data_IF_187439447351
#
_entry.id   IF_187439447351
#
_cell.length_a   1.000
_cell.length_b   1.000
_cell.length_c   1.000
_cell.angle_alpha   90.00
_cell.angle_beta   90.00
_cell.angle_gamma   90.00
#
_symmetry.space_group_name_H-M   'P 1'
#
loop_
_entity.id
_entity.type
_entity.pdbx_description
1 polymer ?
#
# COMPACT_ATOMS: atom_id res chain seq x y z
N UNK A 1 5.33 9.59 -10.84
CA UNK A 1 6.05 8.84 -9.90
C UNK A 1 5.54 8.75 -8.40
N UNK A 2 5.96 7.99 -8.02
CA UNK A 2 5.55 7.89 -6.08
C UNK A 2 6.66 8.76 -5.59
N UNK A 3 6.36 9.04 -4.48
CA UNK A 3 7.04 10.67 -4.09
C UNK A 3 6.97 10.61 -2.47
N UNK A 4 5.49 9.97 -2.21
CA UNK A 4 5.19 9.97 -0.59
C UNK A 4 4.01 8.62 -0.24
N UNK A 5 4.89 8.05 0.91
CA UNK A 5 3.24 6.76 1.76
C UNK A 5 2.33 7.68 2.72
N UNK A 6 1.77 7.83 2.73
CA UNK A 6 1.10 8.05 4.25
C UNK A 6 0.04 7.36 5.19
N UNK A 7 0.24 7.07 6.43
CA UNK A 7 -0.66 5.95 7.15
C UNK A 7 -1.07 7.15 7.77
N UNK A 8 -2.44 6.61 8.30
CA UNK A 8 -3.42 7.25 9.26
C UNK A 8 -3.37 9.27 8.99
N UNK A 9 -2.96 9.47 7.83
CA UNK A 9 -2.92 10.80 7.88
C UNK A 9 -1.38 11.06 7.55
N UNK A 10 -0.74 10.44 8.72
CA UNK A 10 0.91 11.04 8.68
C UNK A 10 2.05 10.47 7.49
N UNK A 11 2.08 11.76 7.31
CA UNK A 11 3.47 11.24 5.70
C UNK A 11 4.74 10.74 6.50
N UNK A 12 5.09 9.63 5.60
CA UNK A 12 5.99 8.09 6.25
C UNK A 12 7.54 9.88 5.55
N UNK A 13 8.14 9.23 6.77
CA UNK A 13 9.43 10.05 6.33
C UNK A 13 10.50 8.55 5.81
N UNK A 14 10.28 9.05 4.47
CA UNK A 14 11.05 7.89 3.46
C UNK A 14 11.59 9.22 2.54
N UNK A 15 13.19 8.85 2.46
CA UNK A 15 14.31 9.94 1.53
C UNK A 15 13.59 9.97 0.16
N UNK A 16 13.22 10.43 -0.60
CA UNK A 16 13.00 10.19 -2.10
C UNK A 16 13.71 9.68 -3.06
N UNK A 17 15.39 9.56 -2.60
CA UNK A 17 16.18 8.69 -3.53
C UNK A 17 15.45 6.87 -3.22
N UNK A 18 14.68 6.88 -1.97
CA UNK A 18 13.95 5.48 -2.02
C UNK A 18 13.19 5.02 -3.43
N UNK A 19 12.67 5.97 -3.75
CA UNK A 19 11.09 6.04 -5.29
C UNK A 19 12.00 6.61 -6.32
N UNK A 20 13.42 6.29 -6.37
CA UNK A 20 14.07 6.75 -7.34
C UNK A 20 14.00 6.28 -8.91
N UNK A 21 13.27 4.60 -8.90
CA UNK A 21 13.30 3.80 -10.12
C UNK A 21 11.57 4.19 -10.69
N UNK A 22 10.96 4.96 -9.61
CA UNK A 22 9.64 4.85 -10.63
C UNK A 22 8.92 3.95 -9.77
N UNK A 23 7.17 4.03 -9.93
CA UNK A 23 6.64 3.42 -10.12
C UNK A 23 5.75 2.64 -11.15
N UNK A 24 5.57 1.37 -11.47
CA UNK A 24 5.05 1.03 -13.07
C UNK A 24 3.35 0.59 -12.25
N UNK A 25 2.24 0.63 -13.11
CA UNK A 25 0.92 0.04 -12.35
C UNK A 25 0.54 -1.38 -13.43
N UNK A 26 0.56 -1.95 -12.17
CA UNK A 26 0.61 -3.54 -13.00
C UNK A 26 -0.13 -4.75 -12.85
N UNK A 27 -1.55 -4.84 -13.28
CA UNK A 27 -2.46 -5.92 -12.85
C UNK A 27 -2.12 -7.29 -12.46
N UNK A 28 -0.84 -7.79 -13.76
CA UNK A 28 -0.39 -9.14 -13.70
C UNK A 28 0.20 -9.21 -12.08
N UNK A 29 0.17 -8.23 -11.33
CA UNK A 29 0.75 -8.47 -9.99
C UNK A 29 0.41 -8.21 -8.85
N UNK A 30 -0.01 -9.39 -8.14
CA UNK A 30 -1.32 -9.06 -7.35
C UNK A 30 -1.66 -8.27 -6.00
N UNK A 31 -0.31 -7.74 -5.15
CA UNK A 31 -0.53 -6.75 -4.51
C UNK A 31 1.03 -5.91 -4.66
N UNK A 32 0.65 -4.67 -3.66
CA UNK A 32 1.70 -3.55 -4.45
C UNK A 32 3.24 -4.15 -3.85
N UNK A 33 4.02 -3.73 -4.44
CA UNK A 33 5.41 -4.07 -4.55
C UNK A 33 6.42 -2.81 -3.91
N UNK A 34 6.69 -2.57 -2.77
CA UNK A 34 7.69 -1.22 -2.41
C UNK A 34 8.87 -1.62 -2.27
N UNK A 35 9.63 -0.87 -2.87
CA UNK A 35 11.41 -0.89 -2.03
C UNK A 35 11.56 -0.86 -0.49
N UNK A 36 12.91 -2.07 -0.52
CA UNK A 36 12.25 -2.14 1.03
C UNK A 36 12.36 -1.52 2.31
N UNK A 37 13.30 0.04 2.43
CA UNK A 37 12.77 1.15 2.94
C UNK A 37 11.55 1.41 3.18
N UNK A 38 10.74 1.67 1.72
CA UNK A 38 9.11 2.11 1.98
C UNK A 38 8.41 1.26 2.35
N UNK A 39 8.51 -0.01 2.47
CA UNK A 39 7.97 -1.41 2.65
C UNK A 39 7.97 -1.03 4.05
N UNK A 40 9.31 -0.95 4.65
CA UNK A 40 9.43 -1.43 6.61
C UNK A 40 8.67 0.09 7.01
N UNK A 41 9.01 1.29 7.11
CA UNK A 41 8.54 2.10 7.19
C UNK A 41 6.89 1.92 7.11
N UNK A 42 6.18 1.51 6.06
CA UNK A 42 4.63 1.47 5.88
C UNK A 42 4.15 0.45 6.75
N UNK A 43 4.72 -1.02 6.77
CA UNK A 43 4.70 -1.50 7.59
C UNK A 43 5.07 -1.33 9.50
N UNK A 44 5.63 -1.27 9.33
CA UNK A 44 5.79 -0.36 10.98
C UNK A 44 5.09 0.38 11.42
N UNK A 45 4.68 2.05 10.12
CA UNK A 45 3.15 2.89 10.54
C UNK A 45 2.20 1.93 11.05
N UNK A 46 2.09 1.08 10.28
CA UNK A 46 0.41 0.17 9.93
C UNK A 46 0.36 -0.24 11.43
N UNK A 47 1.73 -1.62 11.58
CA UNK A 47 1.16 -1.98 12.67
C UNK A 47 1.54 -1.23 13.82
N UNK A 48 1.47 -0.13 14.30
CA UNK A 48 1.88 1.01 15.56
C UNK A 48 0.18 1.54 15.48
N UNK A 49 -0.32 1.94 14.13
CA UNK A 49 -1.73 2.45 14.18
C UNK A 49 -2.43 1.16 14.07
N UNK A 50 -2.44 -0.07 14.12
CA UNK A 50 -2.98 -1.07 14.33
C UNK A 50 -3.01 -1.80 16.13
N UNK A 51 -1.73 -1.52 16.54
CA UNK A 51 -1.67 -1.91 17.74
C UNK A 51 -3.04 -0.98 18.84
N UNK A 52 -3.40 0.08 18.45
CA UNK A 52 -4.37 0.64 19.69
C UNK A 52 -5.30 0.07 19.52
N UNK A 53 -5.82 -0.84 18.52
CA UNK A 53 -7.20 -1.31 18.15
C UNK A 53 -7.00 -2.93 18.98
N UNK A 54 -6.07 -3.36 19.36
CA UNK A 54 -5.99 -4.60 20.38
C UNK A 54 -5.67 -6.07 19.21
N UNK A 55 -5.93 -5.98 17.75
CA UNK A 55 -6.21 -7.16 16.94
C UNK A 55 -5.38 -7.63 17.31
N UNK A 56 -5.47 -9.44 17.71
CA UNK A 56 -4.24 -10.52 17.78
C UNK A 56 -3.68 -10.75 16.76
N UNK A 57 -2.37 -10.52 16.14
CA UNK A 57 -1.91 -11.16 15.55
C UNK A 57 -1.63 -12.57 14.71
N UNK A 58 -1.54 -12.87 13.35
CA UNK A 58 -1.92 -13.85 12.74
C UNK A 58 -0.32 -14.24 12.03
N UNK A 59 -0.38 -15.74 11.72
CA UNK A 59 0.78 -15.92 10.83
C UNK A 59 0.71 -15.21 9.57
N UNK A 60 2.06 -15.72 9.31
CA UNK A 60 2.56 -14.58 7.95
C UNK A 60 1.99 -15.82 6.90
N UNK A 61 1.13 -15.09 5.74
CA UNK A 61 0.48 -15.96 4.18
C UNK A 61 1.64 -15.42 3.47
N UNK A 62 1.88 -16.22 2.79
CA UNK A 62 2.86 -16.29 1.59
C UNK A 62 4.01 -15.09 1.88
N UNK A 63 3.77 -13.97 1.02
CA UNK A 63 4.73 -13.06 0.83
C UNK A 63 4.34 -12.00 1.68
N UNK A 64 2.97 -11.88 2.82
CA UNK A 64 2.46 -11.05 3.37
C UNK A 64 2.44 -11.20 4.82
N UNK A 65 3.64 -10.51 5.40
CA UNK A 65 4.36 -10.72 6.57
C UNK A 65 3.53 -10.07 8.11
N UNK A 66 2.43 -9.25 7.53
CA UNK A 66 1.41 -8.96 8.47
C UNK A 66 0.73 -8.98 8.81
N UNK A 67 -0.27 -9.78 9.32
CA UNK A 67 -1.83 -10.34 9.39
C UNK A 67 -1.95 -10.07 10.77
N UNK A 68 -3.41 -10.38 11.08
CA UNK A 68 -4.25 -10.14 12.34
C UNK A 68 -5.34 -11.02 11.90
N UNK A 69 -5.75 -11.48 13.41
CA UNK A 69 -7.18 -12.25 13.27
C UNK A 69 -8.20 -11.44 13.63
N UNK A 70 -9.25 -11.37 12.67
CA UNK A 70 -10.24 -10.62 13.16
C UNK A 70 -11.38 -11.75 13.32
N UNK A 71 -11.40 -12.70 14.21
CA UNK A 71 -12.21 -13.52 14.29
C UNK A 71 -12.90 -13.16 16.12
N UNK A 72 -14.37 -13.00 16.05
CA UNK A 72 -15.44 -12.25 17.13
C UNK A 72 -15.01 -11.00 17.65
N UNK A 73 -14.32 -10.04 16.10
CA UNK A 73 -14.72 -8.21 15.77
C UNK A 73 -15.70 -8.71 14.84
N UNK A 74 -16.30 -7.09 14.97
CA UNK A 74 -17.48 -7.25 14.43
C UNK A 74 -17.42 -5.98 12.79
N UNK A 75 -16.63 -5.08 13.28
CA UNK A 75 -16.44 -4.41 11.81
C UNK A 75 -14.73 -4.08 12.12
N UNK A 76 -13.73 -4.13 11.60
CA UNK A 76 -12.23 -3.85 11.89
C UNK A 76 -11.96 -2.32 11.18
N UNK A 77 -11.27 -1.98 12.15
CA UNK A 77 -11.08 -0.34 11.98
C UNK A 77 -9.49 -0.39 11.86
N UNK A 78 -9.18 0.37 10.46
CA UNK A 78 -7.81 0.08 10.18
C UNK A 78 -7.15 1.51 10.08
N UNK A 79 -6.02 1.69 9.96
CA UNK A 79 -5.58 3.25 9.71
C UNK A 79 -5.13 3.68 8.12
N UNK A 80 -5.86 4.78 7.98
CA UNK A 80 -5.91 5.22 6.19
C UNK A 80 -4.80 4.73 6.17
N UNK A 81 -4.23 4.33 4.70
CA UNK A 81 -3.08 4.46 3.85
C UNK A 81 -3.35 5.22 2.13
N UNK A 82 -2.04 6.23 2.27
CA UNK A 82 -2.16 6.30 0.68
C UNK A 82 -0.96 6.63 0.16
N UNK A 83 -0.92 6.60 -0.81
CA UNK A 83 0.12 6.94 -1.89
C UNK A 83 0.17 8.09 -2.76
N UNK A 84 1.24 9.04 -2.78
CA UNK A 84 1.37 10.04 -3.34
C UNK A 84 2.03 10.14 -4.47
N UNK A 85 1.70 10.72 -5.62
CA UNK A 85 2.44 10.84 -6.94
C UNK A 85 2.98 12.03 -7.03
N UNK A 86 3.90 12.57 -7.76
CA UNK A 86 4.42 13.70 -8.54
C UNK A 86 3.21 14.64 -9.21
N UNK A 87 2.72 15.65 -9.15
CA UNK A 87 1.92 16.42 -9.88
C UNK A 87 0.51 16.43 -8.67
N UNK A 88 1.12 15.82 -7.65
CA UNK A 88 0.12 16.07 -6.27
C UNK A 88 -1.07 15.02 -6.30
N UNK A 89 -1.18 14.25 -7.39
CA UNK A 89 -2.26 13.16 -7.34
C UNK A 89 -2.05 11.91 -5.99
N UNK A 90 -3.02 12.01 -5.15
CA UNK A 90 -2.80 10.84 -4.01
C UNK A 90 -4.00 9.60 -4.30
N UNK A 91 -4.19 8.55 -3.99
CA UNK A 91 -4.69 7.35 -4.15
C UNK A 91 -4.88 6.79 -2.65
N UNK A 92 -5.97 7.48 -1.95
CA UNK A 92 -6.31 7.40 -0.51
C UNK A 92 -6.98 5.52 -0.99
N UNK A 93 -6.47 5.03 -0.21
CA UNK A 93 -6.77 3.05 -0.32
C UNK A 93 -7.88 2.48 0.41
N UNK A 94 -9.02 2.28 -0.23
CA UNK A 94 -10.09 1.35 0.63
C UNK A 94 -9.39 0.07 1.35
N UNK A 95 -10.09 -0.30 2.73
CA UNK A 95 -9.85 -1.37 3.24
C UNK A 95 -9.99 -2.61 2.86
N UNK A 96 -10.15 -2.71 1.49
CA UNK A 96 -9.64 -3.99 0.76
C UNK A 96 -8.09 -3.77 0.10
N UNK A 97 -8.33 -2.59 -0.55
CA UNK A 97 -6.59 -2.06 -0.56
C UNK A 97 -5.88 -1.78 0.11
N UNK A 98 -5.74 -2.01 1.29
CA UNK A 98 -5.21 -1.72 2.26
C UNK A 98 -4.93 -3.53 2.96
N UNK A 99 -5.96 -4.30 3.49
CA UNK A 99 -5.97 -5.50 3.74
C UNK A 99 -6.72 -6.56 3.23
N UNK A 100 -6.48 -7.85 2.77
CA UNK A 100 -7.20 -8.89 2.46
C UNK A 100 -6.93 -9.70 3.04
N UNK A 101 -7.78 -10.50 3.31
CA UNK A 101 -7.90 -12.05 3.82
C UNK A 101 -7.11 -11.74 5.64
N UNK A 102 -7.39 -10.51 5.95
CA UNK A 102 -6.62 -10.03 7.25
C UNK A 102 -5.20 -9.73 7.15
N UNK A 103 -4.59 -9.72 6.05
CA UNK A 103 -3.00 -9.33 5.36
C UNK A 103 -2.77 -7.96 4.84
N UNK A 104 -1.75 -7.25 4.95
CA UNK A 104 -1.51 -6.39 4.70
C UNK A 104 -0.98 -6.63 3.08
N UNK A 105 -1.73 -6.30 2.52
CA UNK A 105 -1.39 -6.51 1.16
C UNK A 105 -0.42 -5.37 0.23
N UNK A 106 0.94 -5.39 0.95
CA UNK A 106 2.00 -4.58 0.46
C UNK A 106 2.96 -5.65 0.99
N UNK A 107 4.50 -5.64 0.26
CA UNK A 107 5.55 -6.66 0.38
C UNK A 107 6.42 -5.80 -0.20
N UNK A 108 8.07 -6.14 0.13
CA UNK A 108 9.18 -5.37 -0.14
C UNK A 108 9.61 -5.63 -1.60
N UNK A 109 9.89 -5.20 -2.86
CA UNK A 109 10.30 -5.45 -4.01
C UNK A 109 11.85 -6.30 -4.33
N UNK A 110 12.06 -7.13 -4.86
CA UNK A 110 12.91 -7.87 -4.99
C UNK A 110 14.53 -7.02 -5.72
N UNK A 111 14.21 -5.49 -5.99
CA UNK A 111 15.08 -4.66 -6.70
C UNK A 111 15.71 -3.41 -6.24
N UNK A 112 15.21 -3.27 -4.31
CA UNK A 112 16.29 -2.86 -3.23
C UNK A 112 15.80 -1.61 -3.29
N UNK A 113 16.20 -0.52 -3.06
CA UNK A 113 15.82 0.69 -2.91
C UNK A 113 16.30 1.24 -4.35
N UNK A 114 15.77 2.45 -4.43
CA UNK A 114 16.07 2.76 -5.89
C UNK A 114 15.62 2.43 -7.27
N UNK A 115 15.06 0.76 -7.00
CA UNK A 115 14.00 0.14 -7.83
C UNK A 115 12.90 0.25 -7.79
N UNK A 116 12.49 -0.22 -9.52
CA UNK A 116 10.93 -0.08 -9.72
C UNK A 116 10.23 -0.61 -8.64
N UNK A 117 8.83 0.05 -8.08
CA UNK A 117 7.85 -0.02 -7.67
C UNK A 117 6.60 -0.28 -8.35
N UNK A 118 5.89 -1.02 -7.69
CA UNK A 118 5.00 -2.23 -8.53
C UNK A 118 3.36 -1.89 -7.65
N UNK A 119 2.64 -0.94 -8.28
CA UNK A 119 0.94 -0.84 -7.72
C UNK A 119 0.01 -2.20 -8.24
N UNK A 120 0.31 -3.00 -7.49
CA UNK A 120 -0.46 -3.95 -7.82
C UNK A 120 -2.40 -4.07 -7.97
N UNK A 121 -2.81 -5.28 -8.26
CA UNK A 121 -4.02 -5.18 -8.65
C UNK A 121 -5.08 -5.05 -7.91
N UNK A 122 -4.74 -5.50 -6.15
CA UNK A 122 -5.65 -5.35 -5.21
C UNK A 122 -5.89 -3.73 -4.68
N UNK A 123 -4.80 -2.75 -4.94
CA UNK A 123 -4.60 -1.53 -4.63
C UNK A 123 -5.17 -0.76 -5.89
N UNK A 124 -5.44 -1.37 -7.21
CA UNK A 124 -6.30 -0.78 -8.30
C UNK A 124 -7.94 -0.85 -8.40
N UNK A 125 -8.30 -1.94 -7.85
CA UNK A 125 -9.68 -2.46 -7.59
C UNK A 125 -10.54 -1.63 -7.62
N UNK A 126 -10.29 -0.57 -6.44
CA UNK A 126 -11.43 0.79 -5.86
C UNK A 126 -11.39 1.83 -6.95
N UNK A 127 -10.68 1.66 -8.16
CA UNK A 127 -9.80 2.90 -9.28
C UNK A 127 -10.48 2.31 -10.27
N UNK A 128 -11.42 3.16 -11.18
CA UNK A 128 -11.37 3.30 -12.65
C UNK A 128 -9.50 3.80 -12.90
N UNK A 129 -8.63 2.86 -13.46
CA UNK A 129 -7.71 3.22 -14.22
C UNK A 129 -7.62 3.79 -15.51
N UNK A 130 -6.66 4.67 -16.29
CA UNK A 130 -7.03 5.72 -17.57
C UNK A 130 -5.73 5.46 -17.59
N UNK A 131 -5.57 5.07 -18.63
CA UNK A 131 -3.80 5.07 -19.39
C UNK A 131 -4.07 6.35 -20.94
N UNK A 132 -3.58 7.16 -20.60
CA UNK A 132 -3.39 8.41 -21.86
C UNK A 132 -2.13 8.35 -22.96
N UNK A 133 -1.29 7.44 -22.50
CA UNK A 133 0.18 7.23 -23.31
C UNK A 133 1.34 8.00 -22.45
N UNK A 134 0.68 9.44 -21.94
CA UNK A 134 1.74 10.52 -21.40
C UNK A 134 1.80 10.02 -19.60
N UNK A 135 0.52 9.64 -19.42
CA UNK A 135 0.07 9.79 -17.62
C UNK A 135 -0.81 8.57 -17.53
N UNK A 136 -0.67 8.23 -16.20
CA UNK A 136 -2.24 7.70 -15.78
C UNK A 136 -3.01 8.32 -14.52
N UNK A 137 -4.17 8.08 -14.96
CA UNK A 137 -5.24 8.74 -13.75
C UNK A 137 -5.78 7.72 -13.66
N UNK A 138 -6.10 8.17 -12.07
CA UNK A 138 -7.16 6.91 -11.32
C UNK A 138 -8.35 7.93 -11.20
N UNK A 139 -9.62 7.46 -10.77
CA UNK A 139 -11.20 7.99 -10.05
C UNK A 139 -11.74 6.67 -9.43
N UNK A 140 -11.66 7.57 -8.10
CA UNK A 140 -11.94 6.51 -6.75
C UNK A 140 -13.54 5.92 -7.07
N UNK A 141 -13.75 4.63 -6.49
CA UNK A 141 -15.27 4.43 -5.98
C UNK A 141 -16.14 4.27 -7.63
N UNK A 142 -15.63 3.44 -8.58
CA UNK A 142 -15.55 3.32 -9.86
C UNK A 142 -15.78 1.99 -10.02
N UNK A 143 -15.58 1.19 -9.52
CA UNK A 143 -15.65 -0.20 -10.09
C UNK A 143 -16.57 -1.25 -8.48
#
# INVERSE_FOLDING_TARGET
MLTGISVGGQQLSVPASVFAGGMVVDSGTVVTRLPPTAYAALRSAFRSGMASYGYPAAPPTGILDTCYNFTGYGSATLPSVALTFSGGATLTLDAEGILSFGCLTFAASGGGDGGIAILGNVQQRSFEVRFDGASVGFKPHSC
#
